data_IF_413868293263
#
_entry.id   IF_413868293263
#
_cell.length_a   1.000
_cell.length_b   1.000
_cell.length_c   1.000
_cell.angle_alpha   90.00
_cell.angle_beta   90.00
_cell.angle_gamma   90.00
#
_symmetry.space_group_name_H-M   'P 1'
#
loop_
_entity.id
_entity.type
_entity.pdbx_description
1 polymer ?
#
# COMPACT_ATOMS: atom_id res chain seq x y z
N UNK A 1 19.73 25.55 13.09
CA UNK A 1 18.70 24.93 12.78
C UNK A 1 19.61 23.79 11.38
N UNK A 2 20.43 22.67 11.78
CA UNK A 2 20.50 21.70 11.23
C UNK A 2 20.04 21.33 10.43
N UNK A 3 20.21 21.42 8.52
CA UNK A 3 19.59 21.32 7.86
C UNK A 3 19.50 19.24 7.30
N UNK A 4 18.80 18.65 7.09
CA UNK A 4 19.16 17.20 6.87
C UNK A 4 19.90 16.96 5.79
N UNK A 5 20.67 16.08 5.38
CA UNK A 5 21.53 15.83 4.20
C UNK A 5 20.26 14.84 3.40
N UNK A 6 20.32 15.89 1.88
CA UNK A 6 19.49 15.19 0.95
C UNK A 6 19.45 14.00 0.58
N UNK A 7 18.76 13.30 0.51
CA UNK A 7 19.33 11.70 -0.36
C UNK A 7 19.23 11.60 -1.44
N UNK A 8 20.21 11.36 -2.12
CA UNK A 8 20.59 11.01 -3.69
C UNK A 8 20.28 9.68 -3.78
N UNK A 9 19.91 8.29 -3.15
CA UNK A 9 20.20 7.06 -3.16
C UNK A 9 18.82 6.59 -2.54
N UNK A 10 18.12 5.41 -2.90
CA UNK A 10 17.46 4.66 -2.38
C UNK A 10 18.02 3.97 -1.42
N UNK A 11 18.32 3.42 -0.43
CA UNK A 11 19.04 2.34 0.33
C UNK A 11 17.93 1.37 1.06
N UNK A 12 17.31 0.23 0.76
CA UNK A 12 16.36 -0.58 1.36
C UNK A 12 16.99 -1.07 2.29
N UNK A 13 16.02 -1.53 3.07
CA UNK A 13 16.11 -1.82 4.56
C UNK A 13 16.93 -0.86 5.63
N UNK A 14 17.38 0.45 5.39
CA UNK A 14 17.59 0.94 6.16
C UNK A 14 16.91 2.53 6.59
N UNK A 15 17.25 3.02 7.67
CA UNK A 15 16.55 4.01 8.27
C UNK A 15 16.06 5.18 7.38
N UNK A 16 15.04 5.31 7.00
CA UNK A 16 14.93 6.52 5.57
C UNK A 16 14.35 7.72 6.89
N UNK A 17 15.08 8.97 6.38
CA UNK A 17 14.75 10.15 7.41
C UNK A 17 14.24 11.33 6.50
N UNK A 18 13.20 11.81 7.01
CA UNK A 18 12.37 12.79 5.78
C UNK A 18 13.39 13.88 5.73
N UNK A 19 13.18 15.24 5.77
CA UNK A 19 13.98 16.38 4.97
C UNK A 19 14.29 17.43 6.69
N UNK A 20 13.57 16.69 7.21
CA UNK A 20 13.66 17.50 8.69
C UNK A 20 14.99 15.98 9.47
N UNK A 21 15.32 15.47 8.96
CA UNK A 21 16.23 14.10 9.42
C UNK A 21 15.18 12.99 10.56
N UNK A 22 13.83 13.05 10.65
CA UNK A 22 12.98 12.19 11.42
C UNK A 22 12.53 11.06 10.61
N UNK A 23 12.98 9.91 11.02
CA UNK A 23 12.51 8.84 10.42
C UNK A 23 10.99 8.75 10.21
N UNK A 24 11.20 8.30 8.26
CA UNK A 24 9.18 8.31 7.88
C UNK A 24 8.97 7.00 8.41
N UNK A 25 7.68 7.33 9.00
CA UNK A 25 6.59 6.81 9.49
C UNK A 25 5.03 6.50 8.51
N UNK A 26 5.62 5.80 7.73
CA UNK A 26 4.58 5.85 6.88
C UNK A 26 4.22 4.05 5.82
N UNK A 27 3.64 3.51 7.15
CA UNK A 27 3.71 1.88 6.63
C UNK A 27 2.45 1.55 5.50
N UNK A 28 2.20 0.57 5.35
CA UNK A 28 1.47 -0.09 4.56
C UNK A 28 0.91 0.53 3.50
N UNK A 29 1.45 1.73 3.34
CA UNK A 29 1.09 2.59 2.93
C UNK A 29 0.93 2.47 1.06
N UNK A 30 0.37 4.17 0.56
CA UNK A 30 0.73 3.93 -0.97
C UNK A 30 0.81 5.48 -1.40
N UNK A 31 1.05 5.76 -2.77
CA UNK A 31 1.85 6.91 -3.36
C UNK A 31 0.94 7.80 -4.29
N UNK A 32 -0.05 9.01 -4.07
CA UNK A 32 -0.58 9.31 -4.99
C UNK A 32 0.52 10.74 -5.60
N UNK A 33 0.59 10.23 -6.95
CA UNK A 33 0.82 11.33 -8.22
C UNK A 33 -0.16 12.65 -8.09
N UNK A 34 -0.13 13.54 -8.08
CA UNK A 34 -0.89 15.06 -8.43
C UNK A 34 -0.26 16.38 -8.67
N UNK A 35 -0.47 17.34 -9.64
CA UNK A 35 -0.30 18.53 -9.86
C UNK A 35 1.43 18.62 -9.81
N UNK A 36 2.41 17.51 -10.05
CA UNK A 36 3.68 17.51 -9.92
C UNK A 36 4.19 17.01 -8.80
N UNK A 37 3.51 16.46 -7.79
CA UNK A 37 3.79 16.28 -6.23
C UNK A 37 3.58 15.20 -6.28
N UNK A 38 4.18 13.55 -5.64
CA UNK A 38 3.62 12.51 -4.86
C UNK A 38 3.83 12.87 -3.64
N UNK A 39 2.52 12.17 -2.80
CA UNK A 39 2.53 12.43 -1.80
C UNK A 39 2.37 10.69 -1.54
N UNK A 40 3.00 10.02 -0.26
CA UNK A 40 3.10 8.99 0.73
C UNK A 40 2.25 9.23 2.16
N UNK A 41 1.10 8.12 1.60
CA UNK A 41 0.34 7.65 2.88
C UNK A 41 0.71 6.43 3.22
N UNK A 42 0.76 6.33 5.04
CA UNK A 42 1.19 5.29 5.48
C UNK A 42 0.42 4.96 7.11
N UNK A 43 0.30 4.36 7.41
CA UNK A 43 -0.31 3.97 8.68
C UNK A 43 0.89 4.81 9.72
N UNK A 44 0.29 5.80 10.70
CA UNK A 44 1.32 6.01 11.55
C UNK A 44 1.27 5.40 13.21
N UNK A 45 2.51 4.55 13.08
CA UNK A 45 2.46 3.87 14.21
C UNK A 45 3.71 4.66 15.35
N UNK A 46 2.59 4.65 16.64
CA UNK A 46 3.44 4.90 17.66
C UNK A 46 3.51 4.36 18.80
N UNK A 47 4.50 4.19 19.46
CA UNK A 47 4.56 3.77 20.74
C UNK A 47 5.20 2.27 20.49
N UNK A 48 5.06 1.83 22.08
CA UNK A 48 5.26 -0.01 22.05
C UNK A 48 4.73 -1.24 21.33
N UNK A 49 5.68 -1.46 20.79
CA UNK A 49 4.36 -3.00 20.27
C UNK A 49 4.29 -3.73 21.20
N UNK A 50 3.30 -4.61 21.63
CA UNK A 50 2.91 -5.09 22.41
C UNK A 50 2.29 -6.67 21.87
N UNK A 51 2.36 -7.79 22.18
CA UNK A 51 1.37 -9.23 21.97
C UNK A 51 0.62 -9.12 22.93
N UNK A 52 -0.72 -9.07 22.20
CA UNK A 52 -2.30 -9.06 23.10
C UNK A 52 -2.40 -10.66 24.04
N UNK A 53 -2.53 -10.68 24.69
CA UNK A 53 -2.85 -11.91 26.12
C UNK A 53 -3.38 -12.75 25.33
N UNK A 54 -4.87 -12.20 24.96
CA UNK A 54 -5.61 -13.56 23.96
C UNK A 54 -4.95 -13.72 22.67
N UNK A 55 -3.75 -13.22 22.33
CA UNK A 55 -3.60 -13.63 20.68
C UNK A 55 -3.50 -15.41 20.95
N UNK A 56 -3.77 -15.57 19.60
CA UNK A 56 -3.82 -17.16 19.01
C UNK A 56 -2.57 -17.32 18.23
N UNK A 57 -2.32 -15.98 17.70
CA UNK A 57 -0.99 -15.62 16.69
C UNK A 57 -0.09 -14.80 17.05
N UNK A 58 0.98 -14.83 16.57
CA UNK A 58 1.82 -13.58 16.75
C UNK A 58 1.22 -11.97 15.91
N UNK A 59 -0.12 -11.49 16.94
CA UNK A 59 -0.78 -10.70 16.86
C UNK A 59 -0.22 -9.35 16.83
N UNK A 60 0.78 -9.38 16.62
CA UNK A 60 2.09 -8.13 17.71
C UNK A 60 1.44 -6.96 17.14
N UNK A 61 1.14 -5.78 17.79
CA UNK A 61 0.41 -4.37 17.87
C UNK A 61 1.28 -3.31 18.05
N UNK A 62 1.32 -2.32 17.61
CA UNK A 62 1.09 -0.72 18.37
C UNK A 62 0.01 0.11 17.63
N UNK A 63 -0.44 1.50 18.44
CA UNK A 63 -1.25 2.15 18.20
C UNK A 63 -0.89 2.58 17.26
N UNK A 64 -2.07 2.64 16.11
CA UNK A 64 -1.94 3.46 15.38
C UNK A 64 -2.67 5.00 15.30
N UNK A 65 -1.87 5.95 15.06
CA UNK A 65 -2.67 7.31 15.54
C UNK A 65 -2.94 8.59 14.16
N UNK A 66 -3.12 7.53 12.89
CA UNK A 66 -3.60 8.20 11.92
C UNK A 66 -2.89 7.60 10.59
N UNK A 67 -3.06 8.46 9.44
CA UNK A 67 -2.62 8.15 8.38
C UNK A 67 -1.93 9.38 8.68
N UNK A 68 -0.37 8.98 8.14
CA UNK A 68 0.64 10.03 7.98
C UNK A 68 0.40 10.82 6.55
N UNK A 69 1.18 11.45 6.02
CA UNK A 69 1.10 12.23 5.10
C UNK A 69 2.76 12.77 4.83
N UNK A 70 3.60 12.50 3.66
CA UNK A 70 4.72 13.38 3.21
C UNK A 70 4.60 13.44 1.68
N UNK A 71 5.63 14.45 1.77
CA UNK A 71 5.38 15.18 0.08
C UNK A 71 6.58 15.17 -0.60
N UNK A 72 6.84 14.81 -1.72
CA UNK A 72 8.00 14.73 -2.56
C UNK A 72 7.89 15.10 -4.20
N UNK A 73 9.24 15.89 -4.73
CA UNK A 73 8.99 15.99 -6.06
C UNK A 73 10.04 15.14 -6.90
N UNK A 74 10.82 14.38 -6.17
CA UNK A 74 11.94 13.27 -6.93
C UNK A 74 12.15 11.86 -6.06
N UNK A 75 10.58 11.36 -5.27
CA UNK A 75 10.60 10.15 -4.59
C UNK A 75 11.71 10.12 -3.50
N UNK A 76 12.87 11.00 -3.66
CA UNK A 76 13.50 10.65 -2.42
C UNK A 76 13.83 11.12 -1.35
N UNK A 77 13.15 12.61 -1.14
CA UNK A 77 13.69 13.27 -0.28
C UNK A 77 11.96 13.93 0.14
N UNK A 78 11.51 13.04 1.21
CA UNK A 78 10.25 13.19 1.85
C UNK A 78 9.80 14.37 2.71
N UNK A 79 9.12 15.47 2.14
CA UNK A 79 8.46 16.56 3.50
C UNK A 79 7.57 15.81 4.56
N UNK A 80 7.73 15.92 5.84
CA UNK A 80 6.79 15.65 6.53
C UNK A 80 5.42 17.01 6.53
N UNK A 81 3.91 15.89 6.04
CA UNK A 81 3.13 17.06 6.05
C UNK A 81 2.01 16.89 6.90
N UNK A 82 2.21 16.41 8.12
CA UNK A 82 1.33 15.74 9.05
C UNK A 82 0.77 14.58 8.96
N UNK A 83 -0.21 14.00 10.52
CA UNK A 83 -0.90 13.44 9.83
C UNK A 83 -2.47 13.69 8.94
N UNK A 84 -2.67 13.50 7.62
CA UNK A 84 -3.50 13.49 7.01
C UNK A 84 -5.18 13.17 7.75
N UNK A 85 -5.11 11.73 8.21
CA UNK A 85 -6.18 11.61 8.50
C UNK A 85 -5.85 11.15 10.26
N UNK A 86 -6.67 12.26 11.11
CA UNK A 86 -6.40 11.63 12.57
C UNK A 86 -7.33 10.83 13.42
N UNK A 87 -6.43 9.66 14.15
CA UNK A 87 -7.13 9.20 15.02
C UNK A 87 -8.65 9.92 15.77
N UNK A 88 -9.02 9.18 15.70
CA UNK A 88 -9.97 9.54 17.40
C UNK A 88 -10.05 8.97 18.61
N UNK A 89 -10.02 9.65 19.24
CA UNK A 89 -9.23 9.29 20.55
C UNK A 89 -10.46 9.37 22.07
N UNK A 90 -11.18 10.13 21.44
CA UNK A 90 -12.23 10.64 22.54
C UNK A 90 -13.71 9.53 22.47
N UNK A 91 -13.94 8.47 21.46
CA UNK A 91 -14.61 7.36 21.47
C UNK A 91 -14.02 6.05 21.00
N UNK A 92 -14.06 5.22 22.01
CA UNK A 92 -13.27 4.06 21.94
C UNK A 92 -13.71 2.72 21.17
N UNK A 93 -15.20 2.98 20.93
CA UNK A 93 -15.41 2.52 19.81
C UNK A 93 -15.29 3.05 18.58
N UNK A 94 -15.00 3.87 18.09
CA UNK A 94 -15.10 4.54 16.53
C UNK A 94 -13.70 3.25 16.01
N UNK A 95 -13.72 3.26 14.35
CA UNK A 95 -13.29 2.22 13.81
C UNK A 95 -11.75 3.01 13.72
N UNK A 96 -11.64 4.02 14.18
CA UNK A 96 -10.49 4.52 13.62
C UNK A 96 -9.99 5.61 15.13
N UNK A 97 -10.12 4.98 16.08
CA UNK A 97 -9.56 5.06 17.50
C UNK A 97 -8.09 4.18 17.44
N UNK A 98 -7.26 4.68 18.30
CA UNK A 98 -5.79 3.56 18.26
C UNK A 98 -5.74 2.64 18.75
N UNK A 99 -6.66 1.88 19.36
CA UNK A 99 -6.77 0.74 19.52
C UNK A 99 -7.41 0.00 18.56
N UNK A 100 -7.99 -0.14 17.89
CA UNK A 100 -8.56 -0.22 16.69
C UNK A 100 -7.59 -1.02 15.73
N UNK A 101 -7.89 -1.58 14.38
CA UNK A 101 -7.34 -1.61 13.29
C UNK A 101 -7.11 -0.84 12.43
N UNK A 102 -6.48 0.30 11.70
CA UNK A 102 -6.10 0.80 10.45
C UNK A 102 -5.00 0.06 9.64
N UNK A 103 -5.10 -0.58 8.81
CA UNK A 103 -3.98 -1.17 7.56
C UNK A 103 -4.45 -0.53 6.06
N UNK A 104 -3.20 -0.52 5.79
CA UNK A 104 -3.01 -0.27 4.37
C UNK A 104 -4.27 0.87 3.61
N UNK A 105 -3.86 2.10 3.87
CA UNK A 105 -4.21 3.30 3.56
C UNK A 105 -3.89 3.56 2.16
N UNK A 106 -4.47 3.75 1.42
CA UNK A 106 -4.48 4.06 -0.30
C UNK A 106 -5.36 5.17 -0.80
N UNK A 107 -4.61 6.22 -1.39
CA UNK A 107 -4.97 7.72 -1.87
C UNK A 107 -6.26 7.73 -3.20
N UNK A 108 -6.86 8.08 -3.79
CA UNK A 108 -6.95 8.70 -5.04
C UNK A 108 -7.86 9.66 -5.28
N UNK A 109 -7.48 10.00 -6.57
CA UNK A 109 -8.13 11.66 -6.48
C UNK A 109 -9.51 11.43 -7.33
N UNK A 110 -10.77 11.90 -7.07
CA UNK A 110 -11.57 11.73 -8.16
C UNK A 110 -11.58 12.96 -8.96
N UNK A 111 -11.55 13.32 -10.17
CA UNK A 111 -11.17 14.37 -11.11
C UNK A 111 -12.52 15.14 -11.11
N UNK A 112 -13.74 14.48 -11.32
CA UNK A 112 -15.45 15.16 -11.27
C UNK A 112 -15.51 15.75 -10.02
N UNK A 113 -15.51 15.32 -8.65
CA UNK A 113 -15.42 15.62 -7.39
C UNK A 113 -14.54 16.29 -6.75
N UNK A 114 -13.19 16.42 -7.37
CA UNK A 114 -12.13 17.13 -6.76
C UNK A 114 -12.17 17.03 -5.73
N UNK A 115 -12.01 15.48 -5.06
CA UNK A 115 -11.76 15.04 -3.44
C UNK A 115 -10.76 13.77 -4.15
N UNK A 116 -10.15 13.92 -2.46
CA UNK A 116 -9.27 12.58 -2.88
C UNK A 116 -10.28 11.67 -1.64
N UNK A 117 -9.59 10.54 -2.36
CA UNK A 117 -10.54 9.68 -1.27
C UNK A 117 -9.76 8.46 -0.99
N UNK A 118 -9.91 8.02 0.61
CA UNK A 118 -8.79 7.03 0.67
C UNK A 118 -9.97 5.63 1.36
N UNK A 119 -8.78 4.91 1.14
CA UNK A 119 -9.37 3.26 1.59
C UNK A 119 -8.77 2.85 2.09
N UNK A 120 -9.33 2.16 3.53
CA UNK A 120 -8.10 1.31 4.02
C UNK A 120 -8.79 0.36 4.67
N UNK A 121 -8.13 -0.64 5.35
CA UNK A 121 -8.59 -1.97 6.12
C UNK A 121 -9.07 -1.38 7.24
N UNK A 122 -10.00 -1.65 8.08
CA UNK A 122 -10.79 -1.23 9.39
C UNK A 122 -11.25 -2.42 9.52
N UNK A 123 -10.82 -2.88 11.41
CA UNK A 123 -11.04 -3.86 12.07
C UNK A 123 -10.83 -3.65 13.40
N UNK A 124 -11.85 -4.56 14.17
CA UNK A 124 -11.69 -5.03 15.47
C UNK A 124 -10.22 -5.40 15.74
N UNK A 125 -9.92 -5.42 16.95
CA UNK A 125 -8.64 -5.94 17.75
C UNK A 125 -7.79 -7.54 17.42
N UNK A 126 -9.50 -8.30 17.29
CA UNK A 126 -9.45 -9.56 17.17
C UNK A 126 -8.87 -10.36 15.31
N UNK A 127 -9.21 -8.69 14.20
CA UNK A 127 -9.66 -8.82 13.09
C UNK A 127 -10.58 -9.59 12.79
N UNK A 128 -11.85 -9.89 13.43
CA UNK A 128 -13.04 -10.59 13.11
C UNK A 128 -14.12 -9.62 12.26
N UNK A 129 -13.54 -8.36 12.39
CA UNK A 129 -14.79 -7.32 11.95
C UNK A 129 -14.69 -7.29 10.43
N UNK A 130 -13.50 -7.37 9.76
CA UNK A 130 -12.86 -7.26 8.29
C UNK A 130 -13.83 -6.42 7.54
N UNK A 131 -13.74 -4.91 7.41
CA UNK A 131 -14.21 -4.08 6.80
C UNK A 131 -13.39 -2.98 6.05
N UNK A 132 -13.74 -2.77 5.09
CA UNK A 132 -13.19 -1.20 4.67
C UNK A 132 -13.97 0.12 5.42
N UNK A 133 -12.21 1.11 5.43
CA UNK A 133 -12.57 2.05 5.78
C UNK A 133 -12.75 3.04 4.50
N UNK A 134 -13.17 4.00 4.48
CA UNK A 134 -13.52 5.39 3.63
C UNK A 134 -13.23 6.66 3.96
N UNK A 135 -11.98 7.49 3.64
CA UNK A 135 -11.96 8.92 4.05
C UNK A 135 -12.12 9.97 3.07
N UNK A 136 -12.62 11.16 3.41
CA UNK A 136 -12.15 12.31 1.95
C UNK A 136 -11.62 13.45 2.36
N UNK A 137 -10.93 14.07 1.62
CA UNK A 137 -10.42 15.76 1.90
C UNK A 137 -10.19 16.14 0.59
N UNK A 138 -10.35 17.26 1.27
CA UNK A 138 -10.01 18.54 -0.22
C UNK A 138 -8.85 18.73 -0.86
N UNK A 139 -7.99 18.79 -0.15
CA UNK A 139 -6.42 18.66 -0.35
C UNK A 139 -5.83 17.35 -0.32
N UNK A 140 -4.72 17.35 -0.63
CA UNK A 140 -3.71 15.80 -0.82
C UNK A 140 -3.06 15.38 0.82
N UNK A 141 -2.90 16.86 1.63
CA UNK A 141 -2.37 16.90 2.77
C UNK A 141 -3.66 16.33 3.96
N UNK A 142 -4.77 16.58 3.59
CA UNK A 142 -5.99 16.80 4.36
C UNK A 142 -6.04 18.00 4.39
N UNK A 143 -7.11 17.97 5.80
CA UNK A 143 -7.19 17.16 6.82
C UNK A 143 -9.03 16.45 6.05
N UNK A 144 -8.78 14.86 5.96
CA UNK A 144 -9.10 13.67 5.55
C UNK A 144 -10.58 13.39 6.75
N UNK A 145 -11.75 13.44 6.14
CA UNK A 145 -12.84 13.12 7.10
C UNK A 145 -13.43 11.35 6.76
N UNK A 146 -13.10 11.06 8.29
CA UNK A 146 -13.60 9.60 8.10
C UNK A 146 -15.25 9.53 7.71
N UNK A 147 -15.86 9.00 6.78
CA UNK A 147 -16.84 8.66 6.59
C UNK A 147 -17.73 7.23 7.40
N UNK A 148 -17.47 6.23 6.73
CA UNK A 148 -17.88 4.92 7.24
C UNK A 148 -16.67 4.22 6.92
N UNK A 149 -17.03 2.60 8.06
CA UNK A 149 -16.76 1.03 7.56
C UNK A 149 -17.75 0.03 7.07
N UNK A 150 -17.20 -0.33 6.42
CA UNK A 150 -18.50 -1.59 5.77
C UNK A 150 -17.72 -2.51 5.22
N UNK A 151 -18.30 -3.74 5.16
CA UNK A 151 -18.12 -4.60 4.06
C UNK A 151 -18.23 -4.40 2.58
N UNK A 152 -17.54 -4.50 2.11
CA UNK A 152 -17.74 -4.28 0.30
C UNK A 152 -18.80 -5.25 -0.25
N UNK A 153 -19.85 -4.91 -0.54
CA UNK A 153 -20.65 -5.87 -0.94
C UNK A 153 -21.15 -6.94 -0.27
N UNK A 154 -21.13 -6.77 1.06
CA UNK A 154 -21.37 -7.65 2.01
C UNK A 154 -20.16 -8.20 2.63
N UNK A 155 -19.25 -8.42 1.83
CA UNK A 155 -18.29 -9.41 1.49
C UNK A 155 -17.35 -8.51 2.89
N UNK A 156 -16.00 -9.83 3.28
CA UNK A 156 -14.79 -9.09 4.59
C UNK A 156 -13.93 -9.09 3.63
N UNK A 157 -13.26 -7.58 4.29
CA UNK A 157 -12.40 -7.16 3.70
C UNK A 157 -10.95 -6.89 4.80
N UNK A 158 -9.87 -7.44 4.48
CA UNK A 158 -8.81 -6.94 4.61
C UNK A 158 -8.05 -6.46 4.10
N UNK A 159 -6.47 -7.25 3.89
CA UNK A 159 -5.42 -6.52 2.95
C UNK A 159 -5.97 -5.98 1.43
N UNK A 160 -5.93 -4.56 1.17
CA UNK A 160 -6.67 -4.24 0.50
C UNK A 160 -5.81 -3.07 -0.42
N UNK A 161 -5.81 -2.97 -1.88
CA UNK A 161 -5.52 -1.36 -2.69
C UNK A 161 -6.62 -1.04 -3.56
N UNK A 162 -6.40 0.57 -3.70
CA UNK A 162 -7.45 1.00 -4.86
C UNK A 162 -6.40 1.26 -6.00
N UNK A 163 -7.16 1.14 -7.30
CA UNK A 163 -6.94 1.34 -8.95
C UNK A 163 -8.03 1.98 -9.12
N UNK A 164 -7.07 2.94 -9.97
CA UNK A 164 -7.83 4.00 -10.91
C UNK A 164 -7.17 3.74 -12.33
N UNK A 165 -8.63 3.05 -13.38
CA UNK A 165 -8.17 3.11 -14.56
C UNK A 165 -8.10 4.06 -15.47
N UNK A 166 -7.60 4.33 -16.27
CA UNK A 166 -7.58 5.35 -17.83
C UNK A 166 -8.73 6.25 -18.31
N UNK A 167 -9.62 5.42 -18.23
CA UNK A 167 -10.68 5.89 -18.14
C UNK A 167 -11.81 6.26 -16.67
N UNK A 168 -11.25 6.35 -15.79
CA UNK A 168 -11.60 7.13 -14.58
C UNK A 168 -12.41 5.73 -13.71
N UNK A 169 -12.55 5.01 -14.26
CA UNK A 169 -13.00 3.82 -13.54
C UNK A 169 -12.08 3.48 -12.11
N UNK A 170 -12.92 3.51 -10.74
CA UNK A 170 -11.78 3.02 -9.85
C UNK A 170 -12.64 1.64 -9.54
N UNK A 171 -11.25 0.47 -8.86
CA UNK A 171 -11.59 -0.73 -8.61
C UNK A 171 -10.72 -0.89 -7.19
N UNK A 172 -11.46 -1.36 -5.92
CA UNK A 172 -10.95 -1.58 -4.72
C UNK A 172 -10.50 -3.18 -4.86
N UNK A 173 -9.33 -3.87 -4.66
CA UNK A 173 -9.35 -5.44 -4.65
C UNK A 173 -8.66 -5.66 -3.13
N UNK A 174 -9.20 -6.47 -2.74
CA UNK A 174 -9.18 -6.85 -1.19
C UNK A 174 -8.86 -8.28 -1.05
N UNK A 175 -8.63 -8.64 0.41
CA UNK A 175 -8.19 -10.04 0.96
C UNK A 175 -9.98 -10.22 1.27
N UNK A 176 -10.33 -11.03 1.07
CA UNK A 176 -11.64 -11.55 1.34
C UNK A 176 -11.79 -13.34 1.80
N UNK A 177 -13.09 -13.78 2.28
CA UNK A 177 -13.18 -14.50 2.43
C UNK A 177 -12.44 -15.25 3.37
N UNK A 178 -11.86 -14.71 4.48
CA UNK A 178 -10.71 -15.22 5.59
C UNK A 178 -9.47 -15.51 5.15
N UNK A 179 -9.74 -14.36 4.08
CA UNK A 179 -8.35 -14.28 3.25
C UNK A 179 -7.39 -15.39 2.01
N UNK A 180 -8.74 -15.86 1.83
CA UNK A 180 -8.53 -17.18 1.07
C UNK A 180 -8.59 -16.17 -0.47
N UNK A 181 -8.98 -15.37 -0.91
CA UNK A 181 -9.70 -15.17 -1.95
C UNK A 181 -10.02 -14.00 -2.38
N UNK A 182 -9.26 -13.20 -3.54
CA UNK A 182 -9.32 -12.04 -3.55
C UNK A 182 -10.44 -11.33 -4.42
N UNK A 183 -11.45 -10.01 -3.71
CA UNK A 183 -11.96 -9.36 -4.61
C UNK A 183 -11.90 -8.32 -5.18
N UNK A 184 -12.86 -8.39 -6.02
CA UNK A 184 -12.12 -6.92 -7.17
C UNK A 184 -13.65 -6.18 -7.33
N UNK A 185 -13.95 -5.45 -6.13
CA UNK A 185 -15.12 -4.37 -6.44
C UNK A 185 -14.98 -3.07 -7.27
N UNK A 186 -16.12 -2.99 -8.15
CA UNK A 186 -15.51 -1.88 -8.76
C UNK A 186 -16.50 -0.55 -7.75
N UNK A 187 -16.07 0.76 -8.12
CA UNK A 187 -16.32 1.82 -6.92
C UNK A 187 -17.43 2.60 -7.95
N UNK A 188 -18.42 3.34 -7.11
CA UNK A 188 -18.98 4.13 -7.89
C UNK A 188 -18.63 5.29 -8.05
N UNK A 189 -19.03 6.65 -8.85
CA UNK A 189 -18.52 6.88 -9.63
C UNK A 189 -17.25 8.32 -8.87
N UNK A 190 -17.82 8.47 -7.62
CA UNK A 190 -16.93 9.70 -6.79
C UNK A 190 -16.55 8.82 -5.84
N UNK A 191 -16.38 7.23 -6.18
CA UNK A 191 -14.99 6.40 -5.08
C UNK A 191 -15.44 6.70 -4.14
N UNK A 192 -16.40 6.25 -3.21
CA UNK A 192 -16.78 6.36 -1.80
C UNK A 192 -17.66 4.86 -1.67
N UNK A 193 -18.01 4.55 -2.60
CA UNK A 193 -18.50 3.10 -2.14
C UNK A 193 -18.55 2.09 -3.47
N UNK A 194 -18.76 0.16 -2.71
CA UNK A 194 -18.89 -0.03 -4.35
C UNK A 194 -19.86 0.11 -5.05
N UNK A 195 -19.83 -0.17 -6.23
CA UNK A 195 -21.38 -0.11 -7.05
C UNK A 195 -22.24 -1.09 -7.51
N UNK A 196 -21.61 -2.30 -6.97
CA UNK A 196 -22.47 -3.64 -6.61
C UNK A 196 -21.76 -4.67 -7.64
N UNK A 197 -20.81 -4.30 -8.67
CA UNK A 197 -20.27 -5.01 -9.49
C UNK A 197 -18.87 -5.41 -9.12
N UNK A 198 -18.26 -7.26 -8.91
CA UNK A 198 -17.27 -7.36 -8.40
C UNK A 198 -17.16 -9.16 -8.49
N UNK A 199 -15.75 -9.36 -8.90
CA UNK A 199 -15.83 -10.45 -9.09
C UNK A 199 -14.74 -11.08 -8.55
N UNK A 200 -14.38 -12.29 -8.22
CA UNK A 200 -13.92 -13.38 -7.04
C UNK A 200 -12.68 -13.92 -7.66
N UNK A 201 -11.24 -14.04 -7.14
CA UNK A 201 -10.26 -14.25 -8.48
C UNK A 201 -9.07 -14.49 -6.97
N UNK A 202 -8.02 -15.48 -8.04
CA UNK A 202 -7.03 -16.19 -6.59
C UNK A 202 -7.80 -17.09 -5.73
N UNK A 203 -9.00 -17.83 -6.42
CA UNK A 203 -9.38 -18.37 -5.36
C UNK A 203 -8.96 -19.22 -4.62
N UNK A 204 -9.10 -19.12 -3.43
CA UNK A 204 -7.87 -20.22 -2.40
C UNK A 204 -6.48 -20.07 -2.38
N UNK A 205 -6.68 -19.07 -3.20
CA UNK A 205 -4.65 -19.01 -3.12
C UNK A 205 -4.34 -18.23 -1.81
N UNK A 206 -5.31 -17.48 -1.30
CA UNK A 206 -4.81 -16.80 0.28
C UNK A 206 -4.05 -15.64 -0.42
N UNK A 207 -4.13 -14.87 -1.15
CA UNK A 207 -3.46 -13.60 -1.25
C UNK A 207 -3.55 -12.43 -0.58
N UNK A 208 -2.89 -11.58 -0.13
CA UNK A 208 -2.60 -10.59 0.21
C UNK A 208 -1.40 -9.33 -0.04
N UNK A 209 -2.06 -8.35 0.90
CA UNK A 209 -1.12 -7.73 0.33
C UNK A 209 -1.27 -7.11 -1.09
N UNK A 210 -2.12 -6.78 -2.04
CA UNK A 210 -2.24 -5.94 -3.04
C UNK A 210 -1.57 -4.89 -3.51
N UNK A 211 -1.29 -5.18 -4.65
CA UNK A 211 -0.17 -3.85 -5.04
C UNK A 211 -0.48 -3.66 -6.48
N UNK A 212 -1.65 -2.83 -7.12
CA UNK A 212 -1.53 -3.14 -8.69
C UNK A 212 -1.50 -2.14 -9.53
N UNK A 213 -0.93 -2.43 -10.89
CA UNK A 213 -0.53 -1.53 -11.88
C UNK A 213 -0.87 -1.94 -13.07
N UNK A 214 -0.30 -0.63 -13.78
CA UNK A 214 -0.78 -1.27 -15.86
C UNK A 214 0.30 -0.43 -16.42
N UNK A 215 0.82 -1.56 -17.11
CA UNK A 215 1.59 -1.66 -18.68
C UNK A 215 1.72 -2.40 -19.69
N UNK A 216 1.84 -1.49 -20.52
CA UNK A 216 1.03 -1.38 -21.65
C UNK A 216 -0.22 -1.17 -22.12
N UNK A 217 -0.62 -2.77 -22.40
CA UNK A 217 -2.51 -3.10 -22.29
C UNK A 217 -2.72 -3.90 -21.67
N UNK A 218 -1.91 -4.41 -20.13
CA UNK A 218 -1.87 -5.01 -19.14
C UNK A 218 -2.05 -4.82 -17.78
N UNK A 219 -2.74 -5.30 -16.89
CA UNK A 219 -3.24 -4.86 -15.39
C UNK A 219 -1.92 -6.16 -14.82
N UNK A 220 -1.64 -5.68 -13.81
CA UNK A 220 -0.59 -6.83 -13.32
C UNK A 220 -1.00 -6.43 -11.52
N UNK A 221 -1.08 -7.27 -10.93
CA UNK A 221 -0.81 -7.71 -9.40
C UNK A 221 0.03 -8.39 -8.89
N UNK A 222 0.75 -7.47 -7.88
CA UNK A 222 2.09 -8.10 -6.62
C UNK A 222 1.28 -8.24 -5.34
N UNK A 223 1.35 -8.96 -4.97
CA UNK A 223 0.83 -9.74 -4.07
C UNK A 223 1.80 -10.51 -3.10
N UNK A 224 1.62 -11.08 -1.69
CA UNK A 224 2.37 -11.98 -1.00
C UNK A 224 1.06 -13.40 -0.60
N UNK A 225 1.95 -13.81 0.10
CA UNK A 225 1.19 -15.32 1.02
C UNK A 225 0.61 -14.81 2.44
N UNK A 226 -0.30 -15.62 2.74
CA UNK A 226 -0.84 -15.11 4.38
C UNK A 226 0.33 -16.26 5.10
N UNK A 227 1.14 -15.35 5.87
CA UNK A 227 2.05 -16.14 7.33
C UNK A 227 2.16 -15.33 8.05
N UNK A 228 1.14 -13.59 8.13
CA UNK A 228 1.20 -12.81 9.34
C UNK A 228 2.36 -12.33 9.42
N UNK A 229 3.01 -11.39 10.43
CA UNK A 229 4.04 -10.69 10.37
C UNK A 229 5.69 -11.55 9.19
N UNK A 230 5.62 -12.45 9.15
CA UNK A 230 6.41 -13.57 8.50
C UNK A 230 6.56 -13.10 6.99
N UNK A 231 7.88 -12.68 6.41
CA UNK A 231 8.01 -12.52 4.97
C UNK A 231 8.05 -13.95 4.13
N UNK A 232 7.69 -13.79 3.04
CA UNK A 232 7.24 -15.17 1.83
C UNK A 232 7.46 -14.71 0.75
N UNK A 233 7.52 -15.64 -0.20
CA UNK A 233 7.97 -15.41 -1.84
C UNK A 233 6.20 -14.15 -2.16
N UNK A 234 6.99 -13.35 -3.29
CA UNK A 234 5.90 -13.23 -3.65
C UNK A 234 5.47 -13.01 -5.26
N UNK A 235 4.67 -12.93 -5.70
CA UNK A 235 3.61 -13.65 -6.31
C UNK A 235 3.34 -12.35 -7.18
N UNK A 236 3.60 -12.26 -8.85
CA UNK A 236 2.90 -11.50 -9.80
C UNK A 236 2.32 -12.10 -10.52
N UNK A 237 0.59 -11.25 -11.32
CA UNK A 237 -0.21 -11.82 -12.47
C UNK A 237 -0.22 -10.74 -13.02
N UNK A 238 -0.76 -11.44 -14.04
CA UNK A 238 -1.25 -10.36 -15.08
C UNK A 238 -2.83 -10.77 -15.89
N UNK A 239 -3.70 -9.97 -16.08
CA UNK A 239 -5.04 -9.85 -16.62
C UNK A 239 -5.04 -8.90 -18.05
N UNK A 240 -5.92 -9.39 -19.33
CA UNK A 240 -6.03 -8.48 -19.86
C UNK A 240 -7.07 -7.41 -19.74
N UNK A 241 -7.98 -7.77 -18.79
CA UNK A 241 -8.94 -6.72 -18.12
C UNK A 241 -9.01 -6.89 -16.99
N UNK A 242 -8.99 -5.91 -15.81
CA UNK A 242 -9.49 -5.90 -14.28
C UNK A 242 -10.00 -6.96 -13.80
N UNK A 243 -11.48 -7.09 -14.22
CA UNK A 243 -12.58 -7.50 -13.60
C UNK A 243 -12.08 -9.09 -14.46
N UNK A 244 -11.41 -9.14 -15.73
CA UNK A 244 -11.33 -10.72 -16.13
C UNK A 244 -10.43 -11.57 -15.50
N UNK A 245 -10.22 -12.41 -16.13
CA UNK A 245 -9.35 -13.76 -15.71
C UNK A 245 -7.82 -13.12 -15.75
N UNK A 246 -6.95 -13.43 -14.47
CA UNK A 246 -5.82 -13.63 -14.08
C UNK A 246 -4.93 -14.85 -14.07
N UNK A 247 -3.81 -14.27 -15.21
CA UNK A 247 -2.51 -15.50 -14.92
C UNK A 247 -1.92 -15.04 -14.15
N UNK A 248 -1.46 -16.17 -12.86
CA UNK A 248 -0.23 -16.79 -12.04
C UNK A 248 0.87 -15.93 -13.14
N UNK A 249 2.30 -15.18 -13.04
CA UNK A 249 3.95 -15.16 -13.93
C UNK A 249 4.99 -15.91 -12.74
N UNK A 250 4.21 -16.00 -11.37
CA UNK A 250 5.14 -16.80 -10.30
C UNK A 250 6.16 -15.07 -9.33
N UNK A 251 6.83 -15.45 -9.31
CA UNK A 251 7.86 -14.82 -8.33
C UNK A 251 8.49 -13.88 -9.27
N UNK A 252 8.29 -12.80 -8.86
CA UNK A 252 9.47 -11.57 -9.60
C UNK A 252 10.63 -11.03 -8.93
N UNK A 253 11.03 -11.47 -7.80
CA UNK A 253 12.03 -11.25 -6.76
C UNK A 253 13.00 -11.93 -7.36
N UNK A 254 14.08 -11.53 -7.84
CA UNK A 254 15.71 -11.85 -7.90
C UNK A 254 16.98 -11.45 -7.06
N UNK A 255 17.68 -12.07 -6.95
CA UNK A 255 18.76 -11.78 -5.79
C UNK A 255 19.13 -12.35 -4.38
N UNK A 256 19.52 -12.11 -3.90
CA UNK A 256 20.51 -12.79 -2.60
C UNK A 256 18.54 -12.49 -1.34
N UNK A 257 17.72 -13.36 -0.95
CA UNK A 257 16.79 -13.82 -0.14
C UNK A 257 15.37 -13.40 -0.90
N UNK A 258 15.54 -13.16 -2.17
CA UNK A 258 14.28 -13.28 -3.24
C UNK A 258 13.11 -13.59 -2.66
N UNK A 259 13.52 -15.33 -2.55
CA UNK A 259 12.26 -15.83 -1.58
C UNK A 259 11.49 -15.84 -0.92
N UNK A 260 12.20 -15.15 -0.08
CA UNK A 260 11.51 -13.90 1.00
C UNK A 260 11.18 -12.90 0.53
N UNK A 261 11.16 -12.20 -0.44
CA UNK A 261 10.61 -10.81 -0.66
C UNK A 261 11.50 -9.87 0.16
N UNK A 262 12.87 -10.42 -0.01
CA UNK A 262 14.14 -9.77 0.96
C UNK A 262 13.95 -9.38 2.76
N UNK A 263 12.63 -9.89 3.12
CA UNK A 263 11.89 -10.06 4.09
C UNK A 263 11.30 -8.82 3.97
N UNK A 264 10.68 -8.44 3.08
CA UNK A 264 9.74 -7.37 3.08
C UNK A 264 8.55 -7.74 2.38
N UNK A 265 7.04 -7.35 2.04
CA UNK A 265 5.23 -7.76 2.48
C UNK A 265 5.16 -6.47 1.26
N UNK A 266 4.55 -6.64 -0.23
CA UNK A 266 4.43 -5.90 -1.29
C UNK A 266 3.25 -4.79 -0.56
N UNK A 267 3.37 -3.58 -0.86
CA UNK A 267 2.35 -2.51 -0.48
C UNK A 267 1.82 -1.49 -1.58
N UNK A 268 2.66 -1.59 -2.48
CA UNK A 268 2.28 -0.58 -3.63
C UNK A 268 3.37 -0.91 -4.66
N UNK A 269 2.61 0.12 -6.06
CA UNK A 269 3.73 -0.35 -7.18
C UNK A 269 3.31 1.33 -7.64
N UNK A 270 4.62 1.98 -8.41
CA UNK A 270 4.65 3.70 -8.36
C UNK A 270 4.91 3.67 -9.58
N UNK A 271 4.10 3.99 -10.53
CA UNK A 271 4.58 5.03 -11.88
C UNK A 271 5.39 6.06 -11.83
N UNK A 272 7.11 5.75 -12.69
CA UNK A 272 7.72 7.05 -12.05
C UNK A 272 7.08 7.96 -13.31
N UNK A 273 6.83 9.08 -12.79
CA UNK A 273 6.05 10.27 -13.75
C UNK A 273 7.36 11.24 -14.50
N UNK A 274 6.67 10.97 -15.90
CA UNK A 274 8.07 11.25 -17.32
C UNK A 274 9.03 10.01 -17.54
N UNK A 275 9.14 9.05 -17.27
CA UNK A 275 9.54 7.94 -17.86
C UNK A 275 8.61 7.05 -17.89
N UNK A 276 9.04 6.48 -19.19
CA UNK A 276 8.49 5.56 -19.65
C UNK A 276 8.68 4.28 -19.39
N UNK A 277 7.30 3.10 -18.86
CA UNK A 277 7.95 1.68 -18.41
C UNK A 277 8.69 1.55 -17.46
N UNK A 278 8.82 2.77 -16.01
CA UNK A 278 9.24 2.81 -14.98
C UNK A 278 8.43 2.75 -13.95
N UNK A 279 9.02 1.96 -12.98
CA UNK A 279 8.20 1.19 -11.79
C UNK A 279 8.87 0.91 -10.65
N UNK A 280 8.77 1.50 -9.13
CA UNK A 280 9.03 1.30 -8.15
C UNK A 280 8.10 0.30 -7.84
N UNK A 281 8.61 -0.81 -7.04
CA UNK A 281 7.99 -1.43 -6.49
C UNK A 281 8.02 -1.77 -5.31
N UNK A 282 6.71 -1.12 -4.15
CA UNK A 282 7.52 -0.82 -2.65
C UNK A 282 6.65 -1.79 -1.81
N UNK A 283 7.33 -2.15 -0.88
CA UNK A 283 8.05 -3.08 0.22
C UNK A 283 7.97 -2.59 1.38
N UNK A 284 7.20 -2.98 2.73
CA UNK A 284 7.19 -2.91 4.02
C UNK A 284 8.00 -3.24 4.70
N UNK A 285 9.11 -3.91 4.73
CA UNK A 285 9.86 -4.86 6.26
C UNK A 285 9.25 -4.64 7.62
N UNK A 286 8.25 -5.66 7.95
CA UNK A 286 7.67 -5.55 9.11
C UNK A 286 8.78 -6.25 10.53
N UNK A 287 8.70 -5.49 11.00
CA UNK A 287 9.87 -6.00 12.77
C UNK A 287 8.84 -5.48 13.11
N UNK A 288 8.40 -7.15 13.35
CA UNK A 288 7.00 -7.45 14.61
C UNK A 288 7.22 -7.53 15.69
N UNK A 289 8.18 -7.21 16.59
CA UNK A 289 8.74 -6.73 17.86
C UNK A 289 8.46 -4.86 17.80
N UNK A 290 9.17 -4.35 16.88
CA UNK A 290 8.84 -2.91 17.24
C UNK A 290 8.35 -2.70 16.08
N UNK A 291 7.15 -2.51 15.48
CA UNK A 291 5.94 -1.88 14.34
C UNK A 291 6.54 -0.69 13.91
N UNK A 292 6.58 0.13 15.23
CA UNK A 292 7.22 1.86 14.32
C UNK A 292 8.60 1.41 13.24
N UNK A 293 9.31 0.85 14.63
CA UNK A 293 10.73 0.97 13.76
C UNK A 293 10.96 -0.05 12.40
N UNK A 294 9.33 -0.47 11.62
CA UNK A 294 9.85 -0.84 10.31
C UNK A 294 10.59 -0.30 9.16
N UNK A 295 10.84 -0.85 8.54
CA UNK A 295 11.57 -0.30 7.40
C UNK A 295 10.94 -0.85 6.15
N UNK A 296 11.10 0.14 5.37
CA UNK A 296 10.83 0.25 3.79
C UNK A 296 12.14 -0.57 2.29
N UNK A 297 11.45 -1.02 1.71
CA UNK A 297 11.99 -1.55 0.52
C UNK A 297 11.53 -1.06 -0.83
N UNK A 298 12.18 -0.01 -1.53
CA UNK A 298 11.79 0.43 -2.87
C UNK A 298 12.79 -0.27 -3.88
N UNK A 299 12.11 -1.21 -4.78
CA UNK A 299 13.51 -1.61 -6.02
C UNK A 299 12.50 -1.17 -6.81
N UNK A 300 13.60 -1.03 -7.81
CA UNK A 300 13.25 -1.02 -9.29
C UNK A 300 12.77 -2.37 -9.94
N UNK A 301 11.53 -2.27 -10.84
CA UNK A 301 10.73 -3.03 -11.61
C UNK A 301 11.92 -3.06 -13.00
N UNK A 302 12.16 -4.11 -13.16
CA UNK A 302 12.83 -4.16 -14.64
C UNK A 302 11.89 -4.64 -15.91
N UNK A 303 12.23 -4.11 -16.75
CA UNK A 303 11.07 -4.97 -17.77
C UNK A 303 11.90 -5.52 -19.02
N UNK A 304 11.84 -6.49 -19.29
CA UNK A 304 12.44 -7.05 -20.63
C UNK A 304 12.19 -6.41 -21.40
N UNK A 305 12.96 -5.72 -22.68
CA UNK A 305 11.95 -4.94 -23.97
C UNK A 305 11.59 -6.23 -24.69
N UNK A 306 12.20 -7.21 -25.15
CA UNK A 306 12.03 -8.59 -25.89
C UNK A 306 10.68 -9.36 -25.47
N UNK A 307 10.91 -9.66 -24.40
CA UNK A 307 9.74 -11.05 -23.46
C UNK A 307 8.89 -10.25 -22.51
N UNK A 308 8.84 -8.80 -22.36
CA UNK A 308 8.08 -8.31 -21.50
C UNK A 308 8.05 -8.62 -20.48
N UNK A 309 9.13 -9.63 -20.09
CA UNK A 309 9.12 -10.11 -18.64
C UNK A 309 9.50 -9.09 -17.22
N UNK A 310 8.92 -9.42 -16.30
CA UNK A 310 9.02 -8.13 -15.17
C UNK A 310 9.69 -8.89 -13.67
N UNK A 311 11.01 -7.96 -13.52
CA UNK A 311 11.71 -8.56 -12.65
C UNK A 311 12.10 -7.21 -11.18
N UNK A 312 11.97 -7.98 -10.42
CA UNK A 312 12.36 -6.91 -9.77
C UNK A 312 13.84 -7.56 -8.46
N UNK A 313 14.84 -7.02 -9.23
CA UNK A 313 16.42 -7.26 -8.49
C UNK A 313 16.36 -6.37 -7.37
N UNK A 314 17.28 -7.28 -6.52
CA UNK A 314 17.95 -6.59 -5.33
C UNK A 314 18.72 -5.21 -5.73
N UNK A 315 19.14 -4.09 -4.89
CA UNK A 315 19.81 -3.67 -4.99
C UNK A 315 20.03 -3.00 -3.30
N UNK A 316 21.03 -3.00 -3.03
CA UNK A 316 21.46 -2.29 -1.45
C UNK A 316 21.63 -1.23 -2.15
N UNK A 317 21.75 -0.35 -2.98
CA UNK A 317 21.86 1.45 -2.88
C UNK A 317 21.69 1.81 -4.74
N UNK A 318 20.26 2.21 -4.88
CA UNK A 318 19.91 2.81 -6.48
C UNK A 318 19.87 3.91 -6.28
N UNK A 319 19.31 4.57 -7.58
CA UNK A 319 18.32 5.52 -7.68
C UNK A 319 18.10 5.81 -9.15
N UNK A 320 16.76 6.94 -9.55
CA UNK A 320 16.31 7.01 -11.04
C UNK A 320 16.77 6.93 -11.91
N UNK A 321 18.16 7.16 -11.80
CA UNK A 321 19.24 6.38 -13.03
C UNK A 321 19.17 5.10 -13.79
N UNK A 322 18.55 4.14 -12.91
CA UNK A 322 18.31 2.72 -13.21
C UNK A 322 17.93 2.60 -14.27
N UNK A 323 16.55 3.89 -14.86
CA UNK A 323 15.73 3.78 -15.70
C UNK A 323 16.32 4.89 -17.29
N UNK A 324 17.18 5.24 -16.99
CA UNK A 324 17.69 5.94 -18.46
C UNK A 324 18.01 4.78 -19.39
N UNK A 325 17.66 5.14 -20.20
CA UNK A 325 18.19 4.49 -22.24
C UNK A 325 19.92 3.95 -21.64
N UNK A 326 20.53 3.16 -21.79
CA UNK A 326 21.89 2.88 -22.27
C UNK A 326 21.60 3.00 -23.85
#
# INVERSE_FOLDING_TARGET
HIQAQKNEFFRPKEVWNDTEGNPINAHGGGILYHKGTYYWYGEYKVGKTVLPSDATWERYRTDVTGVSCYSSKDLLNWKFEGVALKAITDDPNSDIHPTQVLERPKVVYNKKTKKFVMWMHIDSPDYSKAEAGVAIADSPTGPFKYLDGFRPNGTMSRDQTVFVDDDGTAYQFSSSEENQTMHINRLTEDYTKPDGKYVRRFVGMAREAPAVFKHGNKYYMLSSGCTGWDPNSAELAVADSIMGEWTVLGDPCTGPDAEKTFYGQSTFVIPVQGKKNAFIACFDMWKKKDLQDSRYIWLPMMIDKQTNKITIPWHAEWNLDVFKKK
#
